data_IF_999180496941
#
_entry.id   IF_999180496941
#
_cell.length_a   1.000
_cell.length_b   1.000
_cell.length_c   1.000
_cell.angle_alpha   90.00
_cell.angle_beta   90.00
_cell.angle_gamma   90.00
#
_symmetry.space_group_name_H-M   'P 1'
#
loop_
_entity.id
_entity.type
_entity.pdbx_description
1 polymer ?
#
# COMPACT_ATOMS: atom_id res chain seq x y z
N UNK A 1 -3.03 -3.43 -22.37
CA UNK A 1 -3.07 -3.87 -21.53
C UNK A 1 -4.03 -5.71 -21.13
N UNK A 2 -3.13 -6.27 -20.03
CA UNK A 2 -4.36 -7.52 -19.93
C UNK A 2 -5.22 -7.26 -19.48
N UNK A 3 -6.85 -8.42 -19.58
CA UNK A 3 -8.25 -7.46 -19.30
C UNK A 3 -8.69 -7.28 -17.91
N UNK A 4 -7.66 -8.04 -17.24
CA UNK A 4 -7.66 -8.35 -16.10
C UNK A 4 -6.99 -7.27 -14.96
N UNK A 5 -6.91 -6.55 -15.27
CA UNK A 5 -6.15 -5.37 -14.73
C UNK A 5 -6.70 -4.10 -15.10
N UNK A 6 -7.39 -3.67 -16.83
CA UNK A 6 -8.26 -2.93 -17.05
C UNK A 6 -9.16 -2.85 -16.01
N UNK A 7 -10.08 -4.23 -16.01
CA UNK A 7 -11.44 -3.99 -15.18
C UNK A 7 -11.10 -3.66 -13.63
N UNK A 8 -9.69 -4.57 -13.39
CA UNK A 8 -9.41 -4.09 -11.51
C UNK A 8 -8.91 -2.51 -11.08
N UNK A 9 -8.61 -1.74 -12.77
CA UNK A 9 -8.21 -0.63 -12.64
C UNK A 9 -9.90 0.17 -12.41
N UNK A 10 -10.50 -0.57 -13.85
CA UNK A 10 -11.76 0.46 -13.52
C UNK A 10 -13.15 0.43 -12.55
N UNK A 11 -13.00 -0.92 -11.43
CA UNK A 11 -13.36 -1.06 -10.26
C UNK A 11 -13.00 -0.08 -9.04
N UNK A 12 -11.41 -0.05 -9.42
CA UNK A 12 -10.98 0.75 -8.47
C UNK A 12 -10.90 1.99 -8.55
N UNK A 13 -10.89 2.99 -9.56
CA UNK A 13 -11.26 4.09 -10.09
C UNK A 13 -12.81 4.42 -9.91
N UNK A 14 -13.72 3.82 -9.04
CA UNK A 14 -15.12 3.98 -9.00
C UNK A 14 -14.70 4.66 -7.79
N UNK A 15 -14.48 4.27 -7.26
CA UNK A 15 -13.95 4.83 -5.26
C UNK A 15 -13.56 6.27 -5.48
N UNK A 16 -14.02 6.90 -4.55
CA UNK A 16 -13.27 8.24 -4.15
C UNK A 16 -11.79 8.29 -3.86
N UNK A 17 -11.57 9.70 -3.90
CA UNK A 17 -9.20 9.50 -3.29
C UNK A 17 -9.51 8.47 -2.05
N UNK A 18 -10.48 9.34 -1.27
CA UNK A 18 -10.34 8.94 -0.02
C UNK A 18 -10.59 7.14 0.48
N UNK A 19 -11.43 6.84 -0.35
CA UNK A 19 -11.68 5.32 0.07
C UNK A 19 -10.20 4.52 -0.90
N UNK A 20 -10.05 4.95 -2.08
CA UNK A 20 -8.62 4.67 -2.65
C UNK A 20 -7.28 4.64 -1.89
N UNK A 21 -7.18 5.55 -1.25
CA UNK A 21 -6.13 5.84 -0.12
C UNK A 21 -6.32 5.11 1.42
N UNK A 22 -7.51 4.84 1.41
CA UNK A 22 -8.00 3.79 2.25
C UNK A 22 -7.20 1.80 2.23
N UNK A 23 -7.68 1.40 0.92
CA UNK A 23 -7.48 0.44 0.21
C UNK A 23 -5.64 0.60 0.63
N UNK A 24 -5.25 1.76 -0.13
CA UNK A 24 -3.45 1.63 -0.59
C UNK A 24 -3.07 1.17 0.88
N UNK A 25 -3.56 1.79 2.36
CA UNK A 25 -3.04 1.62 3.66
C UNK A 25 -3.70 0.27 4.53
N UNK A 26 -4.76 -0.15 3.61
CA UNK A 26 -5.38 -1.24 3.86
C UNK A 26 -3.71 -2.77 3.59
N UNK A 27 -3.60 -2.64 2.05
CA UNK A 27 -2.63 -3.11 1.86
C UNK A 27 -1.57 -3.20 2.38
N UNK A 28 -1.22 -2.04 3.20
CA UNK A 28 0.05 -2.01 3.40
C UNK A 28 -0.02 -2.53 5.09
N UNK A 29 -0.79 -2.34 5.48
CA UNK A 29 -1.01 -3.56 6.70
C UNK A 29 -1.15 -4.89 6.41
N UNK A 30 -1.30 -5.37 5.83
CA UNK A 30 -1.56 -6.55 5.31
C UNK A 30 -0.09 -7.25 4.71
N UNK A 31 0.50 -6.42 4.61
CA UNK A 31 1.93 -6.44 3.80
C UNK A 31 3.23 -6.61 5.25
N UNK A 32 2.82 -5.51 5.96
CA UNK A 32 3.00 -5.57 7.29
C UNK A 32 2.53 -6.69 8.30
N UNK A 33 1.68 -7.72 8.34
CA UNK A 33 1.01 -8.57 8.66
C UNK A 33 1.83 -10.16 7.92
N UNK A 34 1.98 -10.05 6.90
CA UNK A 34 2.28 -11.41 6.14
C UNK A 34 3.69 -11.32 6.13
N UNK A 35 4.78 -10.25 6.64
CA UNK A 35 5.54 -10.78 6.61
C UNK A 35 6.35 -10.96 8.10
N UNK A 36 5.16 -10.98 9.09
CA UNK A 36 4.85 -11.20 10.71
C UNK A 36 4.55 -13.05 10.40
N UNK A 37 3.81 -13.22 9.63
CA UNK A 37 3.59 -14.63 9.65
C UNK A 37 3.91 -15.82 9.02
N UNK A 38 4.89 -14.72 8.11
CA UNK A 38 5.86 -15.41 6.82
C UNK A 38 5.06 -16.12 5.96
N UNK A 39 4.47 -15.76 5.16
CA UNK A 39 3.77 -15.51 3.80
C UNK A 39 4.50 -15.43 2.86
N UNK A 40 5.35 -15.81 2.55
CA UNK A 40 5.84 -15.25 1.03
C UNK A 40 5.12 -14.58 0.13
N UNK A 41 4.18 -15.72 -0.58
CA UNK A 41 3.52 -14.94 -1.96
C UNK A 41 2.49 -14.00 -1.85
N UNK A 42 1.93 -13.99 -0.61
CA UNK A 42 0.77 -13.08 -0.24
C UNK A 42 1.59 -11.81 0.15
N UNK A 43 2.94 -11.81 0.44
CA UNK A 43 3.36 -10.72 0.37
C UNK A 43 3.74 -9.91 -0.97
N UNK A 44 4.60 -10.97 -1.84
CA UNK A 44 4.46 -10.42 -3.01
C UNK A 44 3.35 -9.74 -3.83
N UNK A 45 1.99 -11.03 -4.28
CA UNK A 45 1.24 -10.68 -4.53
C UNK A 45 0.82 -8.99 -3.88
N UNK A 46 0.36 -8.95 -2.86
CA UNK A 46 -0.14 -7.59 -1.85
C UNK A 46 0.71 -6.47 -2.41
N UNK A 47 2.44 -6.96 -2.52
CA UNK A 47 3.27 -5.49 -3.27
C UNK A 47 2.74 -5.43 -4.30
N UNK A 48 2.48 -6.09 -5.66
CA UNK A 48 2.15 -5.67 -6.88
C UNK A 48 0.98 -4.82 -7.16
N UNK A 49 0.32 -5.35 -6.54
CA UNK A 49 -1.53 -4.88 -6.12
C UNK A 49 -1.27 -3.64 -5.93
N UNK A 50 -0.38 -3.20 -4.45
CA UNK A 50 -0.07 -1.93 -3.73
C UNK A 50 0.39 -0.84 -4.81
N UNK A 51 1.08 -1.28 -6.07
CA UNK A 51 1.95 -0.37 -6.72
C UNK A 51 1.07 -0.30 -7.86
N UNK A 52 -0.10 -0.75 -7.97
CA UNK A 52 -0.44 -0.10 -9.17
C UNK A 52 -1.55 0.86 -8.72
N UNK A 53 -2.51 0.02 -7.15
CA UNK A 53 -2.87 1.38 -6.46
C UNK A 53 -2.74 2.80 -6.44
N UNK A 54 -1.03 3.11 -5.98
CA UNK A 54 -0.55 4.15 -5.84
C UNK A 54 -0.35 4.67 -7.51
N UNK A 55 0.12 4.14 -8.45
CA UNK A 55 -0.22 4.72 -9.68
C UNK A 55 -1.24 5.21 -10.21
N UNK A 56 -2.34 4.61 -10.36
CA UNK A 56 -3.61 5.45 -10.12
C UNK A 56 -4.34 6.35 -9.49
N UNK A 57 -3.60 6.20 -7.97
CA UNK A 57 -4.12 7.30 -7.16
C UNK A 57 -3.51 8.62 -7.59
N UNK A 58 -1.85 8.05 -7.23
CA UNK A 58 -1.22 9.65 -7.24
C UNK A 58 -1.50 10.57 -8.57
N UNK A 59 -1.29 9.94 -9.71
CA UNK A 59 -1.98 10.74 -10.85
C UNK A 59 -3.22 12.20 -10.69
N UNK A 60 -4.07 11.64 -9.48
CA UNK A 60 -5.15 12.51 -8.95
C UNK A 60 -4.77 13.00 -7.89
N UNK A 61 -4.11 13.38 -7.21
CA UNK A 61 -4.60 14.10 -6.14
C UNK A 61 -3.10 14.94 -5.96
N UNK A 62 -2.86 15.70 -4.92
CA UNK A 62 -2.21 17.22 -4.24
C UNK A 62 -0.54 16.57 -4.67
N UNK A 63 0.23 17.17 -5.28
CA UNK A 63 1.52 17.04 -5.60
C UNK A 63 2.18 16.34 -4.41
N UNK A 64 2.36 17.09 -2.91
CA UNK A 64 2.52 16.60 -1.98
C UNK A 64 2.30 15.34 -1.53
N UNK A 65 1.22 14.94 -1.68
CA UNK A 65 0.55 13.46 -1.10
C UNK A 65 1.34 12.67 -2.01
N UNK A 66 0.86 13.01 -3.71
CA UNK A 66 1.69 11.83 -4.73
C UNK A 66 3.09 11.57 -4.35
N UNK A 67 4.01 12.80 -4.08
CA UNK A 67 5.04 12.53 -3.59
C UNK A 67 5.54 11.25 -2.32
N UNK A 68 4.03 11.56 -1.76
CA UNK A 68 4.71 10.13 -0.48
C UNK A 68 4.30 9.03 -1.03
N UNK A 69 3.36 9.13 -1.64
CA UNK A 69 2.83 7.49 -2.73
C UNK A 69 4.07 7.21 -3.33
N UNK A 70 4.30 7.71 -4.28
CA UNK A 70 5.95 7.16 -5.51
C UNK A 70 6.35 6.79 -4.36
N UNK A 71 7.35 7.57 -3.74
CA UNK A 71 8.29 7.42 -2.56
C UNK A 71 8.02 5.75 -2.06
N UNK A 72 6.63 5.55 -1.39
CA UNK A 72 6.63 4.26 -1.14
C UNK A 72 6.69 2.91 -2.31
N UNK A 73 6.03 3.36 -3.55
CA UNK A 73 6.00 2.63 -4.59
C UNK A 73 7.39 2.65 -4.93
N UNK A 74 7.97 3.24 -4.91
CA UNK A 74 9.99 3.01 -5.35
C UNK A 74 10.21 2.07 -4.14
N UNK A 75 10.09 2.44 -2.53
CA UNK A 75 10.77 1.34 -1.73
C UNK A 75 10.54 -0.03 -1.55
N UNK A 76 8.42 -0.03 -2.21
CA UNK A 76 8.13 -1.72 -2.29
C UNK A 76 8.64 -1.97 -3.66
N UNK A 77 9.06 -1.07 -4.77
CA UNK A 77 9.62 -1.91 -6.23
C UNK A 77 11.36 -2.31 -5.60
N UNK A 78 11.90 -1.65 -4.44
CA UNK A 78 13.22 -2.10 -4.14
C UNK A 78 13.28 -3.63 -3.69
N UNK A 79 11.90 -3.37 -2.39
CA UNK A 79 11.33 -4.46 -1.74
C UNK A 79 11.32 -5.70 -2.55
N UNK A 80 10.11 -5.49 -3.58
CA UNK A 80 10.37 -6.46 -4.51
C UNK A 80 11.29 -7.39 -5.20
N UNK A 81 12.36 -6.25 -5.40
CA UNK A 81 13.48 -6.68 -6.45
C UNK A 81 14.26 -7.62 -5.40
N UNK A 82 14.98 -7.36 -4.20
CA UNK A 82 15.71 -8.03 -3.07
C UNK A 82 14.32 -9.20 -2.36
N UNK A 83 13.56 -9.70 -2.71
CA UNK A 83 12.66 -10.13 -1.58
C UNK A 83 13.09 -11.87 -1.26
N UNK A 84 14.13 -12.40 -2.08
CA UNK A 84 14.23 -13.70 -2.28
C UNK A 84 14.99 -13.40 -0.84
N UNK A 85 16.07 -12.55 -1.14
CA UNK A 85 17.28 -12.36 0.14
C UNK A 85 16.53 -11.62 1.41
N UNK A 86 15.30 -10.98 1.44
CA UNK A 86 14.75 -10.34 2.83
C UNK A 86 14.07 -11.73 2.96
N UNK A 87 13.64 -12.68 2.00
CA UNK A 87 12.81 -13.72 3.00
C UNK A 87 13.25 -14.49 3.55
N UNK A 88 14.79 -14.89 3.48
CA UNK A 88 15.44 -15.50 4.26
C UNK A 88 16.07 -15.47 5.37
N UNK A 89 16.15 -13.71 5.71
CA UNK A 89 16.45 -12.86 6.95
C UNK A 89 15.25 -12.82 7.66
N UNK A 90 14.43 -13.20 8.54
CA UNK A 90 13.97 -12.91 9.91
C UNK A 90 13.79 -11.35 10.09
N UNK A 91 15.19 -10.88 10.48
CA UNK A 91 15.26 -9.62 10.92
C UNK A 91 14.78 -8.47 9.44
N UNK A 92 15.38 -8.73 8.04
CA UNK A 92 14.98 -8.03 7.32
C UNK A 92 13.10 -8.01 7.07
N UNK A 93 12.83 -9.07 6.98
CA UNK A 93 11.50 -8.88 6.98
C UNK A 93 10.25 -8.54 8.42
N UNK A 94 10.99 -8.23 9.03
CA UNK A 94 10.61 -7.32 10.45
C UNK A 94 10.41 -6.01 9.95
N UNK A 95 12.03 -5.57 8.84
CA UNK A 95 12.30 -4.51 8.96
C UNK A 95 10.84 -4.17 7.76
N UNK A 96 10.82 -4.62 6.83
CA UNK A 96 10.06 -4.32 6.34
C UNK A 96 8.53 -4.13 6.43
N UNK A 97 8.24 -5.12 7.55
CA UNK A 97 6.81 -4.90 8.47
C UNK A 97 6.81 -3.83 8.90
N UNK A 98 7.32 -3.37 9.96
CA UNK A 98 7.45 -2.14 10.30
C UNK A 98 7.11 -0.99 9.32
N UNK A 99 8.19 -0.89 8.72
CA UNK A 99 8.34 0.30 7.33
C UNK A 99 6.58 0.15 6.77
N UNK A 100 6.24 -1.06 6.56
CA UNK A 100 4.56 -0.88 5.67
C UNK A 100 4.00 -0.40 7.00
N UNK A 101 3.50 -1.03 8.25
CA UNK A 101 3.08 -0.59 8.91
C UNK A 101 3.25 1.41 9.20
N UNK A 102 4.24 2.02 9.46
CA UNK A 102 4.25 3.76 9.24
C UNK A 102 3.51 3.75 7.71
N UNK A 103 3.92 3.33 6.83
CA UNK A 103 3.79 3.81 6.13
C UNK A 103 2.00 3.46 5.82
N UNK A 104 1.41 2.88 6.15
CA UNK A 104 -0.25 2.10 5.98
C UNK A 104 -0.68 3.59 7.43
N UNK A 105 -0.19 3.89 8.44
CA UNK A 105 -0.42 4.93 9.55
C UNK A 105 -0.99 6.03 8.68
N UNK A 106 0.39 6.83 7.74
CA UNK A 106 0.34 7.97 6.86
C UNK A 106 -0.64 7.83 6.15
N UNK A 107 -0.60 6.70 5.19
CA UNK A 107 -1.86 6.58 4.08
C UNK A 107 -2.96 6.93 4.74
N UNK A 108 -3.43 6.45 5.88
CA UNK A 108 -4.74 6.61 6.40
C UNK A 108 -4.86 7.70 7.25
N UNK A 109 -3.52 8.31 7.42
CA UNK A 109 -4.39 9.95 7.85
C UNK A 109 -4.53 10.81 6.61
N UNK A 110 -3.87 10.35 5.10
CA UNK A 110 -3.91 11.32 4.32
C UNK A 110 -4.99 11.20 3.84
N UNK A 111 -6.04 9.63 3.99
CA UNK A 111 -7.32 9.86 3.42
C UNK A 111 -8.57 10.07 4.33
N UNK A 112 -8.14 10.64 5.25
CA UNK A 112 -9.38 11.62 6.41
C UNK A 112 -10.42 10.66 6.57
N UNK A 113 -10.05 9.24 6.70
CA UNK A 113 -11.11 8.16 7.38
C UNK A 113 -11.04 8.13 8.54
N UNK A 114 -10.01 8.66 9.38
CA UNK A 114 -9.72 8.63 10.94
C UNK A 114 -10.99 9.67 11.69
N UNK A 115 -11.16 11.16 10.72
CA UNK A 115 -11.54 11.95 11.40
C UNK A 115 -13.31 11.89 11.18
N UNK A 116 -14.00 10.72 10.82
CA UNK A 116 -15.05 10.53 11.28
C UNK A 116 -15.82 9.38 12.65
N UNK A 117 -15.05 10.08 13.69
CA UNK A 117 -15.84 10.06 15.03
C UNK A 117 -16.54 10.97 15.33
N UNK A 118 -18.05 10.61 15.69
CA UNK A 118 -18.79 11.96 15.94
C UNK A 118 -18.27 12.37 17.54
N UNK A 119 -17.73 13.11 17.81
CA UNK A 119 -17.61 14.23 18.55
C UNK A 119 -19.76 14.35 19.19
N UNK A 120 -19.38 13.04 20.47
CA UNK A 120 -20.42 13.20 20.88
C UNK A 120 -20.67 15.05 22.12
N UNK A 121 -21.48 15.62 21.36
CA UNK A 121 -22.10 16.58 22.32
C UNK A 121 -23.50 16.38 23.05
#
# INVERSE_FOLDING_TARGET
MNQNLDEKQARFQRDNIQIRLGHIASNLARIKSFCSIAHKEAVMSVIAETKWFIEWTAAEIEPLQAEELVNIQVQLAISELSWDEIWLHEKARAEVAEQAGVWSGRVLDMSGLLCDAPTLS
#
